data_IF_527953672069
#
_entry.id   IF_527953672069
#
_cell.length_a   1.000
_cell.length_b   1.000
_cell.length_c   1.000
_cell.angle_alpha   90.00
_cell.angle_beta   90.00
_cell.angle_gamma   90.00
#
_symmetry.space_group_name_H-M   'P 1'
#
loop_
_entity.id
_entity.type
_entity.pdbx_description
1 polymer ?
#
# COMPACT_ATOMS: atom_id res chain seq x y z
N UNK A 1 4.39 -17.09 -6.30
CA UNK A 1 5.67 -16.51 -6.24
C UNK A 1 5.57 -15.24 -5.24
N UNK A 2 6.56 -14.94 -4.81
CA UNK A 2 6.15 -14.46 -3.08
C UNK A 2 6.56 -12.38 -3.68
N UNK A 3 5.09 -11.98 -3.38
CA UNK A 3 5.48 -10.70 -4.12
C UNK A 3 6.13 -9.90 -2.87
N UNK A 4 7.12 -8.42 -4.18
CA UNK A 4 7.52 -7.86 -3.92
C UNK A 4 7.53 -6.33 -2.99
N UNK A 5 6.16 -6.13 -3.92
CA UNK A 5 5.52 -4.93 -3.79
C UNK A 5 4.28 -5.02 -3.04
N UNK A 6 4.27 -4.01 -2.18
CA UNK A 6 2.57 -4.08 -1.51
C UNK A 6 1.53 -2.97 -1.95
N UNK A 7 0.76 -2.90 -2.55
CA UNK A 7 -0.25 -2.14 -2.91
C UNK A 7 -1.61 -1.94 -2.12
N UNK A 8 -1.31 -1.23 -1.70
CA UNK A 8 -2.73 -1.20 -0.57
C UNK A 8 -3.35 0.57 -0.89
N UNK A 9 -4.61 0.25 -0.35
CA UNK A 9 -5.61 1.33 -0.54
C UNK A 9 -6.28 2.03 0.79
N UNK A 10 -6.94 2.69 1.21
CA UNK A 10 -7.89 2.88 2.01
C UNK A 10 -9.65 2.21 1.82
N UNK A 11 -9.70 2.48 0.63
CA UNK A 11 -11.06 2.57 0.06
C UNK A 11 -11.05 1.00 -1.22
N UNK A 12 -12.18 0.15 -1.70
CA UNK A 12 -12.16 0.15 -3.23
C UNK A 12 -12.18 1.19 -3.75
N UNK A 13 -13.07 2.16 -3.40
CA UNK A 13 -13.03 3.24 -4.26
C UNK A 13 -11.67 4.34 -4.90
N UNK A 14 -10.62 3.84 -4.12
CA UNK A 14 -9.11 4.14 -4.51
C UNK A 14 -8.76 3.58 -5.50
N UNK A 15 -9.74 2.15 -6.05
CA UNK A 15 -8.88 1.44 -7.14
C UNK A 15 -8.82 2.14 -8.48
N UNK A 16 -9.72 3.20 -8.87
CA UNK A 16 -9.44 3.56 -9.83
C UNK A 16 -8.44 4.47 -10.28
N UNK A 17 -7.58 5.10 -8.88
CA UNK A 17 -6.19 5.23 -8.99
C UNK A 17 -5.25 4.58 -8.73
N UNK A 18 -5.35 3.23 -8.06
CA UNK A 18 -3.89 2.58 -7.95
C UNK A 18 -3.59 1.57 -9.08
N UNK A 19 -5.12 0.74 -10.00
CA UNK A 19 -4.91 0.47 -10.76
C UNK A 19 -3.43 0.65 -11.64
N UNK A 20 -3.47 1.95 -11.91
CA UNK A 20 -1.78 2.24 -12.98
C UNK A 20 -0.79 1.46 -12.13
N UNK A 21 -0.90 1.48 -10.76
CA UNK A 21 0.61 0.85 -10.29
C UNK A 21 0.80 -0.49 -10.57
N UNK A 22 -0.49 -0.84 -10.26
CA UNK A 22 -0.89 -2.84 -10.49
C UNK A 22 -0.21 -3.04 -12.00
N UNK A 23 -1.07 -2.19 -13.11
CA UNK A 23 -1.09 -2.57 -14.76
C UNK A 23 0.50 -2.26 -14.64
N UNK A 24 1.31 -1.43 -14.00
CA UNK A 24 2.14 -1.03 -14.39
C UNK A 24 3.49 -2.13 -14.00
N UNK A 25 3.01 -2.90 -12.13
CA UNK A 25 4.21 -4.01 -12.05
C UNK A 25 3.86 -4.74 -12.93
N UNK A 26 2.59 -5.17 -13.19
CA UNK A 26 2.14 -6.49 -14.14
C UNK A 26 3.05 -6.26 -15.30
N UNK A 27 3.17 -5.13 -16.31
CA UNK A 27 3.77 -5.03 -17.19
C UNK A 27 5.36 -5.49 -17.32
N UNK A 28 5.77 -4.97 -16.11
CA UNK A 28 7.40 -4.86 -15.45
C UNK A 28 7.61 -6.47 -15.14
N UNK A 29 6.50 -7.32 -14.72
CA UNK A 29 6.91 -8.50 -14.66
C UNK A 29 6.92 -8.89 -13.09
N UNK A 30 6.53 -7.70 -12.48
CA UNK A 30 6.89 -7.46 -10.93
C UNK A 30 6.15 -8.13 -9.92
N UNK A 31 6.24 -9.00 -8.90
CA UNK A 31 4.79 -9.56 -8.46
C UNK A 31 4.82 -8.84 -7.23
N UNK A 32 3.21 -8.71 -6.84
CA UNK A 32 3.12 -8.02 -5.96
C UNK A 32 1.53 -8.24 -5.31
N UNK A 33 1.13 -7.82 -4.24
CA UNK A 33 0.02 -7.65 -3.85
C UNK A 33 -0.92 -6.57 -3.59
N UNK A 34 -2.23 -7.07 -3.48
CA UNK A 34 -3.38 -5.61 -3.66
C UNK A 34 -4.48 -6.16 -2.15
N UNK A 35 -4.40 -4.86 -1.50
CA UNK A 35 -5.04 -5.13 -0.23
C UNK A 35 -6.06 -3.96 0.44
N UNK A 36 -6.87 -3.92 0.61
CA UNK A 36 -7.77 -2.75 1.15
C UNK A 36 -6.96 -2.62 3.33
N UNK A 37 -6.21 -1.70 3.16
CA UNK A 37 -5.90 -1.38 4.81
C UNK A 37 -6.25 0.05 4.80
N UNK A 38 -7.33 0.20 5.56
CA UNK A 38 -7.69 2.12 6.10
C UNK A 38 -7.04 2.31 7.16
N UNK A 39 -6.42 3.29 7.24
CA UNK A 39 -5.57 3.72 8.32
C UNK A 39 -7.04 3.91 9.53
N UNK A 40 -8.12 5.03 9.26
CA UNK A 40 -8.84 5.38 10.12
C UNK A 40 -10.11 4.06 10.59
N UNK A 41 -10.12 3.18 9.70
CA UNK A 41 -11.20 1.91 9.91
C UNK A 41 -10.93 0.76 10.14
N UNK A 42 -9.20 0.53 10.05
CA UNK A 42 -8.45 -0.55 10.76
C UNK A 42 -7.09 -0.10 11.08
N UNK A 43 -6.60 0.42 11.75
CA UNK A 43 -5.46 0.64 12.15
C UNK A 43 -4.58 -0.20 12.99
N UNK A 44 -5.51 -1.39 13.63
CA UNK A 44 -4.68 -2.33 14.11
C UNK A 44 -4.07 -3.31 13.43
N UNK A 45 -4.90 -3.35 11.51
CA UNK A 45 -4.46 -4.10 10.91
C UNK A 45 -3.02 -3.44 10.35
N UNK A 46 -3.05 -2.29 9.74
CA UNK A 46 -2.57 -1.14 9.16
C UNK A 46 -0.98 -1.61 9.92
N UNK A 47 -1.17 -1.28 11.51
CA UNK A 47 0.15 -1.61 11.92
C UNK A 47 0.90 -2.44 11.90
N UNK A 48 -0.03 -3.94 12.12
CA UNK A 48 0.37 -5.29 11.66
C UNK A 48 0.88 -5.45 10.13
N UNK A 49 0.29 -5.09 9.00
CA UNK A 49 0.31 -4.93 8.16
C UNK A 49 2.02 -4.31 7.72
N UNK A 50 2.16 -3.20 7.95
CA UNK A 50 3.49 -2.02 8.08
C UNK A 50 4.58 -3.39 8.90
N UNK A 51 4.63 -3.35 10.09
CA UNK A 51 5.24 -4.27 11.03
C UNK A 51 5.59 -5.48 10.14
N UNK A 52 5.08 -6.15 9.61
CA UNK A 52 5.18 -7.65 9.16
C UNK A 52 5.51 -7.55 8.06
N UNK A 53 5.43 -6.49 7.24
CA UNK A 53 6.11 -6.20 5.70
C UNK A 53 7.30 -6.82 5.25
N UNK A 54 8.65 -6.46 5.96
CA UNK A 54 9.85 -6.66 5.81
C UNK A 54 9.82 -8.29 5.89
N UNK A 55 9.52 -8.78 7.09
CA UNK A 55 9.65 -10.23 7.40
C UNK A 55 8.44 -10.92 6.05
N UNK A 56 7.96 -10.63 5.82
CA UNK A 56 7.11 -11.19 4.18
C UNK A 56 7.69 -11.12 3.13
N UNK A 57 8.59 -10.58 3.31
CA UNK A 57 9.71 -10.27 2.04
C UNK A 57 9.23 -9.26 1.16
N UNK A 58 8.67 -8.36 1.35
CA UNK A 58 8.15 -6.95 0.45
C UNK A 58 9.21 -6.15 0.88
N UNK A 59 9.84 -5.03 -0.50
CA UNK A 59 10.65 -4.49 -0.41
C UNK A 59 10.14 -2.89 -0.89
N UNK A 60 9.01 -2.71 -1.19
CA UNK A 60 8.42 -1.70 -1.63
C UNK A 60 6.73 -1.77 -1.11
N UNK A 61 6.26 -0.65 -0.64
CA UNK A 61 4.52 0.00 -0.26
C UNK A 61 4.47 0.79 -1.01
N UNK A 62 3.18 0.50 -1.89
CA UNK A 62 2.56 1.54 -2.53
C UNK A 62 1.27 1.91 -1.73
N UNK A 63 1.24 3.28 -1.73
CA UNK A 63 -0.31 3.28 -0.65
C UNK A 63 -1.37 4.57 -1.15
N UNK A 64 -1.94 4.22 -1.22
CA UNK A 64 -2.83 5.11 -2.10
C UNK A 64 -4.03 5.80 -1.23
N UNK A 65 -4.34 7.39 -0.76
CA UNK A 65 -5.50 7.64 0.11
C UNK A 65 -5.79 8.80 -0.50
N UNK A 66 -7.03 9.68 -0.26
CA UNK A 66 -7.67 10.34 -0.35
C UNK A 66 -8.13 11.76 0.64
N UNK A 67 -8.57 12.59 0.44
CA UNK A 67 -9.07 13.61 1.62
C UNK A 67 -7.25 13.92 2.88
N UNK A 68 -7.90 13.13 3.63
CA UNK A 68 -7.09 13.42 5.48
C UNK A 68 -6.40 11.79 5.00
N UNK A 69 -5.07 12.15 3.96
CA UNK A 69 -4.77 11.00 3.83
C UNK A 69 -3.07 10.17 4.44
N UNK A 70 -3.39 10.09 5.38
CA UNK A 70 -2.95 9.12 6.66
C UNK A 70 -2.39 7.90 6.28
N UNK A 71 -2.69 6.73 5.26
CA UNK A 71 -2.59 5.35 5.42
C UNK A 71 -0.83 5.77 4.80
N UNK A 72 -0.10 6.74 4.01
CA UNK A 72 1.80 6.71 3.60
C UNK A 72 2.11 6.79 4.49
N UNK A 73 1.78 7.85 5.52
CA UNK A 73 2.34 8.52 6.30
C UNK A 73 2.71 7.38 7.52
N UNK A 74 0.99 6.44 8.00
CA UNK A 74 1.21 5.54 9.02
C UNK A 74 1.86 3.92 9.17
N UNK A 75 1.82 3.81 7.57
CA UNK A 75 2.64 2.79 6.67
C UNK A 75 3.99 3.28 7.31
N UNK A 76 4.40 4.20 6.91
CA UNK A 76 5.95 4.52 6.81
C UNK A 76 6.82 4.61 8.22
N UNK A 77 5.89 5.38 9.14
CA UNK A 77 5.70 5.64 10.38
C UNK A 77 6.24 4.09 11.50
N UNK A 78 5.82 2.62 10.67
CA UNK A 78 6.13 1.27 11.48
C UNK A 78 6.70 0.42 10.21
N UNK A 79 7.22 0.95 9.36
CA UNK A 79 8.03 -0.19 8.51
C UNK A 79 9.66 0.54 8.32
N UNK A 80 10.93 0.23 7.92
CA UNK A 80 12.28 0.26 7.38
C UNK A 80 11.98 0.21 5.66
N UNK A 81 10.76 -0.08 5.33
CA UNK A 81 11.39 -0.19 3.56
C UNK A 81 10.18 0.73 2.97
N UNK A 82 11.06 1.07 1.75
CA UNK A 82 10.61 2.51 1.05
C UNK A 82 9.02 2.93 0.93
N UNK A 83 8.50 3.79 1.22
CA UNK A 83 6.78 3.67 1.23
C UNK A 83 6.44 5.08 0.20
N UNK A 84 6.08 4.42 -1.02
CA UNK A 84 5.36 5.62 -2.47
C UNK A 84 4.12 5.57 -1.99
N UNK A 85 4.12 7.19 -1.50
CA UNK A 85 2.10 7.77 -1.44
C UNK A 85 1.67 8.29 -2.40
N UNK A 86 0.70 7.66 -2.98
CA UNK A 86 -0.48 8.31 -3.93
C UNK A 86 -1.53 9.05 -3.58
N UNK A 87 -1.18 10.37 -3.62
CA UNK A 87 -2.59 11.19 -3.38
C UNK A 87 -3.52 10.88 -4.17
N UNK A 88 -4.77 10.57 -4.06
CA UNK A 88 -5.95 9.96 -4.70
C UNK A 88 -6.80 11.14 -4.90
N UNK A 89 -7.73 11.31 -5.84
CA UNK A 89 -8.49 12.87 -5.86
C UNK A 89 -10.14 12.67 -4.74
N UNK A 90 -9.55 13.75 -4.29
CA UNK A 90 -11.03 13.58 -3.07
C UNK A 90 -12.29 14.09 -3.78
#
# INVERSE_FOLDING_TARGET
>A
MNPLVGLIMGSTSDWGTLEHAANTLETLGVPHEIRVVSAHRTPDLLFEYAATAEARGLEVIIAGAGGAAHLPGMVAAKTLLPVLGVPVQS
#
